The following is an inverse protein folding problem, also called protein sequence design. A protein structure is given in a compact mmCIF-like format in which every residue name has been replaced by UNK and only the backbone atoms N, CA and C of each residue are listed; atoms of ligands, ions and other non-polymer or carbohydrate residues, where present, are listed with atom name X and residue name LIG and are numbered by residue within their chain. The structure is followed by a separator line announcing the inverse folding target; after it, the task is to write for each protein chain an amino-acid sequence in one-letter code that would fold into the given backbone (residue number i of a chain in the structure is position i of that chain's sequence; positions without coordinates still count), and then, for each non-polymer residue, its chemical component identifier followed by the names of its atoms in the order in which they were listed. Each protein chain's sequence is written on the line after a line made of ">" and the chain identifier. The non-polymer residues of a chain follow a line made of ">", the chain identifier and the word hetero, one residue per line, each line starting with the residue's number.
data_IF_186808425223
#
_entry.id   IF_186808425223
#
_cell.length_a   1.000
_cell.length_b   1.000
_cell.length_c   1.000
_cell.angle_alpha   90.00
_cell.angle_beta   90.00
_cell.angle_gamma   90.00
#
_symmetry.space_group_name_H-M   'P 1'
#
loop_
_entity.id
_entity.type
_entity.pdbx_description
1 polymer ?
#
# COMPACT_ATOMS: atom_id res chain seq x y z
N UNK A 1 5.55 27.42 4.03
CA UNK A 1 6.18 26.31 4.29
C UNK A 1 5.17 25.36 5.21
N UNK A 2 5.31 23.78 4.88
CA UNK A 2 4.05 23.55 5.45
C UNK A 2 4.64 23.34 6.80
N UNK A 3 3.32 23.35 7.72
CA UNK A 3 3.21 23.65 8.90
C UNK A 3 3.13 22.09 9.73
N UNK A 4 2.52 20.88 8.49
CA UNK A 4 2.33 19.78 9.13
C UNK A 4 2.87 18.41 8.38
N UNK A 5 3.65 17.52 8.34
CA UNK A 5 3.78 16.37 7.94
C UNK A 5 2.93 15.33 7.79
N UNK A 6 2.16 14.41 7.42
CA UNK A 6 0.72 13.99 7.74
C UNK A 6 1.29 12.61 6.91
N UNK A 7 1.42 11.56 6.96
CA UNK A 7 1.53 10.08 6.97
C UNK A 7 0.46 9.41 7.11
N UNK A 8 0.06 8.48 6.10
CA UNK A 8 -1.06 7.79 5.80
C UNK A 8 -0.28 5.91 5.36
N UNK A 9 -1.33 5.54 6.28
CA UNK A 9 -1.87 3.87 6.05
C UNK A 9 -2.07 3.94 4.79
N UNK A 10 -2.09 2.70 4.00
CA UNK A 10 -3.09 2.53 2.79
C UNK A 10 -4.45 1.97 2.84
N UNK A 11 -4.34 0.78 3.11
CA UNK A 11 -5.40 -0.14 2.91
C UNK A 11 -6.17 0.01 4.59
N UNK A 12 -6.97 0.05 4.49
CA UNK A 12 -8.57 0.15 5.27
C UNK A 12 -8.28 1.86 5.97
N UNK A 13 -7.20 2.34 5.75
CA UNK A 13 -7.03 3.70 6.08
C UNK A 13 -7.64 5.14 5.14
N UNK A 14 -6.71 4.90 3.84
CA UNK A 14 -7.61 5.47 3.07
C UNK A 14 -8.54 5.19 1.66
N UNK A 15 -8.34 3.48 1.74
CA UNK A 15 -9.55 2.74 0.93
C UNK A 15 -10.24 2.02 1.97
N UNK A 16 -11.29 1.75 1.41
CA UNK A 16 -12.66 1.15 2.94
C UNK A 16 -12.48 0.00 2.64
N UNK A 17 -11.05 -0.85 2.73
CA UNK A 17 -10.74 -2.24 2.55
C UNK A 17 -9.51 -2.52 2.49
N UNK A 18 -8.73 -3.25 1.49
CA UNK A 18 -7.90 -3.95 1.83
C UNK A 18 -7.54 -4.59 0.01
N UNK A 19 -6.37 -4.00 -0.43
CA UNK A 19 -6.28 -3.86 -2.13
C UNK A 19 -5.95 -4.94 -2.39
N UNK A 20 -5.24 -5.71 -1.38
CA UNK A 20 -4.79 -7.26 -2.43
C UNK A 20 -5.93 -7.95 -2.33
N UNK A 21 -6.82 -8.22 -0.81
CA UNK A 21 -7.90 -9.02 -1.26
C UNK A 21 -9.11 -8.50 -1.95
N UNK A 22 -8.84 -7.42 -2.37
CA UNK A 22 -10.05 -6.56 -3.57
C UNK A 22 -9.35 -7.46 -5.24
N UNK A 23 -8.22 -7.10 -5.04
CA UNK A 23 -7.92 -7.89 -6.40
C UNK A 23 -7.92 -9.47 -6.63
N UNK A 24 -7.52 -10.07 -5.22
CA UNK A 24 -7.73 -11.48 -5.57
C UNK A 24 -9.40 -12.26 -5.53
N UNK A 25 -9.97 -11.27 -4.88
CA UNK A 25 -11.58 -11.73 -4.63
C UNK A 25 -11.69 -11.27 -6.04
N UNK A 26 -11.67 -10.16 -6.87
CA UNK A 26 -12.78 -9.43 -7.83
C UNK A 26 -12.13 -10.11 -9.28
N UNK A 27 -10.85 -10.34 -9.37
CA UNK A 27 -10.52 -11.73 -10.13
C UNK A 27 -10.40 -13.04 -10.25
N UNK A 28 -10.61 -13.78 -8.79
CA UNK A 28 -11.41 -15.47 -9.16
C UNK A 28 -10.02 -15.86 -8.53
N UNK A 29 -9.65 -14.90 -7.57
CA UNK A 29 -8.23 -16.12 -7.65
C UNK A 29 -8.52 -16.58 -5.80
N UNK A 30 -9.74 -16.17 -5.28
CA UNK A 30 -10.11 -16.65 -3.43
C UNK A 30 -9.83 -17.82 -3.43
N UNK A 31 -10.01 -19.16 -3.78
CA UNK A 31 -9.28 -20.32 -3.86
C UNK A 31 -8.25 -20.68 -3.90
N UNK A 32 -7.28 -20.56 -4.80
CA UNK A 32 -5.99 -20.84 -4.71
C UNK A 32 -4.82 -19.61 -3.88
N UNK A 33 -5.53 -18.44 -3.67
CA UNK A 33 -4.93 -17.84 -2.43
C UNK A 33 -4.99 -18.14 -1.20
N UNK A 34 -6.62 -18.80 -0.83
CA UNK A 34 -6.65 -19.21 0.48
C UNK A 34 -5.81 -20.99 0.62
N UNK A 35 -5.69 -21.68 -0.35
CA UNK A 35 -4.84 -22.93 -0.32
C UNK A 35 -2.92 -22.78 -0.22
N UNK A 36 -2.93 -21.47 -0.89
CA UNK A 36 -1.22 -20.69 -1.12
C UNK A 36 -0.60 -20.28 0.58
N UNK A 37 -2.08 -20.11 1.01
CA UNK A 37 -1.32 -19.15 2.42
C UNK A 37 -1.01 -19.15 2.95
N UNK A 38 -1.05 -20.62 3.80
CA UNK A 38 -0.48 -21.56 4.90
C UNK A 38 1.27 -21.53 4.42
N UNK A 39 1.62 -21.29 2.97
CA UNK A 39 3.03 -22.04 2.96
C UNK A 39 3.77 -20.31 2.30
N UNK A 40 3.22 -19.52 2.07
CA UNK A 40 4.11 -18.51 1.33
C UNK A 40 3.72 -17.04 2.61
N UNK A 41 4.72 -16.86 2.19
CA UNK A 41 4.74 -14.99 2.59
C UNK A 41 3.72 -14.10 2.11
N UNK A 42 3.04 -13.37 3.12
CA UNK A 42 2.06 -12.30 2.21
C UNK A 42 2.59 -11.76 1.23
N UNK A 43 3.73 -10.77 0.81
CA UNK A 43 4.42 -10.57 -0.33
C UNK A 43 4.57 -11.59 -1.11
N UNK A 44 5.30 -12.96 -1.16
CA UNK A 44 5.48 -13.92 -1.81
C UNK A 44 4.39 -14.33 -2.26
N UNK A 45 3.14 -14.70 -1.53
CA UNK A 45 1.69 -14.88 -2.07
C UNK A 45 1.58 -13.81 -3.02
N UNK A 46 1.22 -12.60 -2.69
CA UNK A 46 1.03 -11.76 -3.67
C UNK A 46 1.42 -11.76 -5.11
N UNK A 47 3.22 -11.49 -5.34
CA UNK A 47 3.18 -12.32 -6.03
C UNK A 47 3.42 -13.50 -7.20
N UNK A 48 2.91 -14.28 -6.54
CA UNK A 48 2.48 -15.71 -7.26
C UNK A 48 1.31 -15.08 -7.32
N UNK A 49 -0.01 -14.46 -6.95
CA UNK A 49 -0.93 -14.19 -7.63
C UNK A 49 -1.15 -13.54 -9.00
N UNK A 50 -0.37 -12.61 -9.08
CA UNK A 50 -0.11 -11.36 -10.17
C UNK A 50 0.40 -12.01 -10.88
N UNK A 51 0.92 -13.36 -10.89
CA UNK A 51 1.59 -14.42 -11.81
C UNK A 51 0.99 -15.20 -12.56
N UNK A 52 -0.23 -15.68 -11.79
CA UNK A 52 -1.21 -16.42 -11.72
C UNK A 52 -2.36 -15.56 -12.96
N UNK A 53 -2.69 -14.68 -12.63
CA UNK A 53 -3.24 -13.25 -13.23
C UNK A 53 -2.41 -13.35 -14.98
N UNK A 54 -1.64 -13.25 -14.65
CA UNK A 54 -1.04 -12.91 -15.94
C UNK A 54 -1.12 -14.74 -16.62
N UNK A 55 -0.88 -15.83 -16.26
CA UNK A 55 -0.88 -16.91 -16.86
C UNK A 55 -2.56 -17.27 -17.24
N UNK A 56 -3.45 -16.86 -16.83
CA UNK A 56 -4.65 -16.27 -17.22
C UNK A 56 -5.32 -15.52 -17.99
N UNK A 57 -4.29 -14.77 -18.42
CA UNK A 57 -4.15 -14.09 -19.71
C UNK A 57 -4.20 -12.30 -19.76
N UNK A 58 -5.01 -12.17 -18.22
CA UNK A 58 -4.34 -10.43 -17.26
C UNK A 58 -3.70 -10.00 -17.67
N UNK A 59 -3.76 -8.32 -18.26
CA UNK A 59 -2.68 -7.42 -17.81
C UNK A 59 -2.38 -6.80 -16.77
N UNK A 60 -1.84 -5.95 -16.80
CA UNK A 60 -1.60 -4.87 -15.62
C UNK A 60 -2.18 -3.54 -16.17
N UNK A 61 -3.30 -3.12 -17.14
CA UNK A 61 -3.86 -3.23 -17.36
C UNK A 61 -5.94 -3.52 -17.08
N UNK A 62 -5.91 -4.61 -16.52
CA UNK A 62 -7.05 -5.23 -16.39
C UNK A 62 -6.63 -5.55 -15.07
N UNK A 63 -6.01 -5.37 -13.97
CA UNK A 63 -5.91 -5.28 -12.69
C UNK A 63 -5.65 -3.45 -12.14
N UNK A 64 -5.62 -2.91 -13.24
CA UNK A 64 -5.79 -1.51 -12.73
C UNK A 64 -7.26 -0.89 -13.13
N UNK A 65 -7.86 -1.70 -13.79
CA UNK A 65 -9.20 -1.32 -14.17
C UNK A 65 -10.46 -2.01 -12.90
N UNK A 66 -9.89 -2.94 -12.54
CA UNK A 66 -10.44 -3.61 -11.10
C UNK A 66 -9.70 -2.60 -9.97
N UNK A 67 -8.54 -1.93 -10.12
CA UNK A 67 -8.73 -1.21 -8.71
C UNK A 67 -9.39 -0.08 -8.51
N UNK A 68 -9.79 0.12 -10.40
CA UNK A 68 -10.57 1.63 -9.93
C UNK A 68 -11.82 1.81 -9.53
N UNK A 69 -12.38 0.38 -8.97
CA UNK A 69 -13.58 0.06 -8.28
C UNK A 69 -13.55 0.08 -7.31
N UNK A 70 -12.39 -0.49 -6.23
CA UNK A 70 -11.89 -0.10 -5.11
C UNK A 70 -12.18 0.53 -4.47
N UNK A 71 -13.28 0.78 -3.33
CA UNK A 71 -14.04 1.29 -2.41
C UNK A 71 -13.05 2.89 -2.12
N UNK A 72 -13.09 4.05 -2.13
CA UNK A 72 -12.99 4.64 -1.63
C UNK A 72 -13.81 5.82 -1.07
N UNK A 73 -13.85 6.47 0.45
CA UNK A 73 -15.04 6.91 0.79
C UNK A 73 -14.71 8.51 0.53
N UNK A 74 -15.89 9.12 -0.30
CA UNK A 74 -15.37 10.62 -0.92
C UNK A 74 -15.33 12.04 0.16
N UNK A 75 -15.12 11.55 1.83
CA UNK A 75 -14.84 12.53 2.23
C UNK A 75 -13.43 12.19 2.66
N UNK A 76 -12.70 11.09 2.25
CA UNK A 76 -10.96 10.74 2.54
C UNK A 76 -10.66 11.74 1.42
N UNK A 77 -11.13 10.99 -0.12
CA UNK A 77 -10.91 12.36 -0.97
C UNK A 77 -10.49 13.42 -1.09
N UNK A 78 -11.96 14.06 -0.09
CA UNK A 78 -11.81 15.34 -0.03
C UNK A 78 -10.84 15.95 0.73
N UNK A 79 -10.85 15.53 2.27
CA UNK A 79 -9.88 15.44 3.36
C UNK A 79 -8.02 15.41 2.83
N UNK A 80 -8.07 14.71 1.89
CA UNK A 80 -6.51 14.52 1.46
C UNK A 80 -6.27 15.91 -0.04
N UNK A 81 -6.96 15.95 -0.20
CA UNK A 81 -7.37 17.38 -1.32
C UNK A 81 -7.11 18.64 -0.43
N UNK A 82 -7.85 18.59 0.37
CA UNK A 82 -8.07 20.00 1.64
C UNK A 82 -6.60 20.11 2.28
N UNK A 83 -6.13 18.78 2.70
CA UNK A 83 -4.74 18.89 3.14
C UNK A 83 -3.67 19.34 2.60
N UNK A 84 -3.62 18.80 0.97
CA UNK A 84 -2.58 19.30 0.16
C UNK A 84 -3.03 20.46 0.20
N UNK A 85 -4.36 21.19 -0.11
CA UNK A 85 -4.40 22.59 -0.60
C UNK A 85 -3.66 23.57 0.61
N UNK A 86 -3.93 23.03 1.89
CA UNK A 86 -3.12 24.04 2.77
C UNK A 86 -1.71 23.73 2.86
N UNK A 87 -1.37 22.90 2.24
CA UNK A 87 -0.04 23.05 1.71
C UNK A 87 0.65 22.19 3.12
N UNK A 88 -0.12 21.21 3.93
CA UNK A 88 0.41 20.16 4.10
C UNK A 88 1.54 19.03 3.45
N UNK A 89 2.47 18.71 3.99
CA UNK A 89 2.63 17.78 2.93
C UNK A 89 2.67 15.93 3.55
N UNK A 90 2.49 15.28 2.88
CA UNK A 90 1.43 14.23 2.69
C UNK A 90 2.32 13.14 1.62
N UNK A 91 2.21 12.21 3.04
CA UNK A 91 3.25 11.17 2.78
C UNK A 91 2.21 9.74 2.73
N UNK A 92 3.09 8.87 1.84
CA UNK A 92 1.96 7.00 2.43
C UNK A 92 3.43 6.47 2.61
N UNK A 93 3.18 5.68 3.71
CA UNK A 93 4.04 4.38 4.54
C UNK A 93 3.25 3.01 4.59
N UNK A 94 2.50 2.18 3.87
CA UNK A 94 1.65 1.47 3.72
C UNK A 94 2.74 -0.47 3.49
N UNK A 95 2.11 -1.35 3.84
CA UNK A 95 2.79 -2.69 3.54
C UNK A 95 1.86 -3.60 2.33
N UNK A 96 1.02 -2.35 1.67
CA UNK A 96 0.31 -2.51 0.44
C UNK A 96 1.62 -2.62 -0.78
N UNK A 97 0.98 -2.36 -1.75
CA UNK A 97 2.23 -2.49 -2.98
C UNK A 97 2.23 -1.31 -3.97
N UNK A 98 3.08 -0.79 -4.55
CA UNK A 98 3.02 0.46 -5.39
C UNK A 98 2.28 0.43 -6.22
N UNK A 99 2.03 -0.13 -7.37
CA UNK A 99 1.20 -0.71 -8.43
C UNK A 99 -0.45 -0.27 -8.34
N UNK A 100 -0.69 -0.76 -6.87
CA UNK A 100 -2.39 -0.76 -6.38
C UNK A 100 -2.52 0.37 -5.90
N UNK A 101 -1.76 1.52 -5.11
CA UNK A 101 -1.83 2.53 -4.50
C UNK A 101 -2.01 3.73 -5.24
N UNK A 102 -0.54 3.33 -6.53
CA UNK A 102 -0.49 4.23 -7.56
C UNK A 102 -1.61 4.00 -8.34
N UNK A 103 -2.58 3.18 -8.93
CA UNK A 103 -3.28 3.20 -9.76
C UNK A 103 -4.85 3.69 -8.99
N UNK A 104 -5.24 3.31 -7.60
CA UNK A 104 -6.12 3.48 -6.92
C UNK A 104 -6.17 5.34 -7.09
N UNK A 105 -5.25 5.81 -6.45
CA UNK A 105 -4.57 7.00 -6.29
C UNK A 105 -5.01 8.28 -7.69
N UNK A 106 -3.69 7.15 -8.55
CA UNK A 106 -4.34 8.41 -9.89
C UNK A 106 -5.54 8.36 -10.42
N UNK A 107 -6.53 7.28 -10.18
CA UNK A 107 -8.16 7.35 -10.67
C UNK A 107 -8.94 8.23 -10.04
N UNK A 108 -8.43 8.66 -8.83
CA UNK A 108 -9.37 10.03 -7.92
C UNK A 108 -8.38 11.32 -7.85
N UNK A 109 -7.31 12.09 -8.81
CA UNK A 109 -6.51 12.83 -8.71
C UNK A 109 -6.31 12.90 -7.23
N UNK A 110 -5.54 11.83 -6.72
CA UNK A 110 -4.82 11.85 -5.36
C UNK A 110 -3.05 11.69 -5.56
N UNK A 111 -2.58 10.87 -6.63
CA UNK A 111 -1.51 10.74 -6.80
C UNK A 111 -0.42 12.27 -6.49
N UNK A 112 -1.03 13.02 -6.84
CA UNK A 112 -0.09 14.70 -7.15
C UNK A 112 0.03 14.96 -5.72
N UNK A 113 -0.84 14.60 -4.83
CA UNK A 113 -1.30 15.27 -3.20
C UNK A 113 -0.46 14.60 -2.49
N UNK A 114 0.69 13.40 -2.84
CA UNK A 114 1.60 12.82 -1.68
C UNK A 114 2.96 12.98 -2.73
N UNK A 115 4.06 13.67 -1.72
CA UNK A 115 5.31 13.93 -1.65
C UNK A 115 6.11 12.52 -1.97
N UNK A 116 5.53 11.24 -0.87
CA UNK A 116 6.26 10.15 -0.89
C UNK A 116 5.47 9.44 -0.62
N UNK A 117 5.85 7.64 -0.99
CA UNK A 117 4.80 6.50 -0.85
C UNK A 117 6.07 5.90 -0.87
N UNK A 118 6.21 5.41 0.66
CA UNK A 118 6.95 4.17 1.03
C UNK A 118 6.30 2.85 1.34
N UNK A 119 6.38 1.82 0.12
CA UNK A 119 5.64 0.63 0.49
C UNK A 119 6.30 -0.42 -0.50
N UNK A 120 5.91 -1.68 -0.71
CA UNK A 120 6.72 -2.86 -1.25
C UNK A 120 6.47 -2.38 -2.43
N UNK A 121 7.51 -2.57 -3.71
CA UNK A 121 7.97 -2.12 -4.60
C UNK A 121 7.25 -2.88 -5.64
N UNK A 122 6.91 -2.78 -7.02
CA UNK A 122 6.39 -3.07 -8.03
C UNK A 122 7.39 -3.26 -9.09
N UNK A 123 7.24 -3.69 -10.31
CA UNK A 123 8.17 -3.61 -11.95
C UNK A 123 7.02 -4.53 -12.63
N UNK A 124 6.90 -3.51 -13.73
CA UNK A 124 6.41 -4.58 -15.08
C UNK A 124 7.80 -5.39 -15.67
N UNK A 125 7.61 -6.50 -15.31
CA UNK A 125 9.10 -7.53 -16.12
C UNK A 125 9.10 -6.88 -17.98
N UNK A 126 10.12 -7.63 -18.31
CA UNK A 126 9.90 -8.04 -19.65
C UNK A 126 9.07 -9.04 -20.72
N UNK A 127 8.15 -9.60 -19.40
CA UNK A 127 7.48 -10.21 -20.32
C UNK A 127 5.88 -10.06 -19.85
N UNK A 128 5.74 -8.31 -19.65
CA UNK A 128 4.77 -7.69 -19.41
C UNK A 128 4.15 -7.82 -17.95
N UNK A 129 5.07 -8.57 -17.04
CA UNK A 129 3.82 -9.25 -15.83
C UNK A 129 4.19 -8.61 -14.67
N UNK A 130 3.44 -8.05 -13.72
CA UNK A 130 3.15 -6.94 -12.96
C UNK A 130 4.28 -8.46 -11.95
N UNK A 131 5.12 -8.00 -11.64
CA UNK A 131 6.45 -8.25 -10.67
C UNK A 131 5.64 -7.57 -8.87
N UNK A 132 5.81 -7.98 -7.44
CA UNK A 132 5.74 -7.72 -6.37
C UNK A 132 7.36 -7.75 -5.83
N UNK A 133 7.85 -6.74 -5.04
CA UNK A 133 9.28 -7.39 -4.45
C UNK A 133 8.99 -6.38 -2.91
N UNK A 134 9.43 -7.05 -1.76
CA UNK A 134 9.56 -6.69 -0.77
C UNK A 134 10.14 -5.17 -0.61
N UNK A 135 9.86 -4.52 0.73
CA UNK A 135 10.55 -3.07 0.82
C UNK A 135 11.88 -3.04 1.18
N UNK A 136 11.92 -3.70 2.29
CA UNK A 136 13.11 -4.15 2.61
C UNK A 136 14.05 -5.28 2.00
N UNK A 137 15.37 -5.32 2.05
CA UNK A 137 15.85 -6.40 1.52
C UNK A 137 16.22 -7.51 2.04
N UNK A 138 15.38 -8.86 1.95
CA UNK A 138 15.38 -10.10 2.73
C UNK A 138 17.02 -10.81 3.05
N UNK A 139 17.72 -10.46 2.10
CA UNK A 139 19.04 -10.32 2.38
C UNK A 139 19.50 -10.13 3.70
N UNK A 140 19.33 -9.02 4.13
CA UNK A 140 19.64 -7.95 5.25
C UNK A 140 18.37 -7.97 6.32
N UNK A 141 17.61 -8.62 6.64
CA UNK A 141 16.45 -8.53 7.61
C UNK A 141 16.60 -7.18 7.94
N UNK A 142 15.28 -6.59 8.93
CA UNK A 142 15.63 -5.67 9.72
C UNK A 142 15.16 -6.35 11.05
N UNK A 143 15.94 -5.81 12.58
CA UNK A 143 15.87 -6.70 13.48
C UNK A 143 14.65 -5.98 14.19
N UNK A 144 13.67 -6.14 14.02
CA UNK A 144 11.85 -5.61 14.36
C UNK A 144 11.47 -7.14 14.47
N UNK A 145 11.27 -7.26 15.45
CA UNK A 145 9.70 -8.89 15.78
C UNK A 145 8.67 -8.07 15.66
N UNK A 146 8.03 -7.10 15.73
CA UNK A 146 6.72 -6.36 15.73
C UNK A 146 6.11 -6.23 14.17
N UNK A 147 7.14 -6.35 13.11
CA UNK A 147 6.90 -6.07 11.61
C UNK A 147 6.90 -7.44 10.54
N UNK A 148 6.72 -7.64 9.71
CA UNK A 148 6.46 -8.62 8.72
C UNK A 148 8.17 -8.33 8.01
N UNK A 149 8.48 -9.11 7.69
CA UNK A 149 10.09 -9.30 7.42
C UNK A 149 10.50 -8.13 5.82
N UNK A 150 9.41 -8.03 4.69
CA UNK A 150 8.77 -6.91 3.84
C UNK A 150 9.20 -5.69 3.95
N UNK A 151 8.66 -5.41 5.21
CA UNK A 151 8.29 -4.08 5.38
C UNK A 151 8.09 -3.41 6.89
N UNK A 152 9.11 -3.07 7.34
CA UNK A 152 8.71 -1.97 8.91
C UNK A 152 8.33 -0.72 8.63
N UNK A 153 7.28 -0.43 8.95
CA UNK A 153 6.38 1.18 8.62
C UNK A 153 7.62 2.09 9.93
N UNK A 154 7.56 1.88 10.98
CA UNK A 154 8.85 2.39 12.00
C UNK A 154 9.73 2.68 11.00
N UNK A 155 10.62 1.89 10.54
CA UNK A 155 12.09 1.86 10.16
C UNK A 155 11.82 3.26 9.16
N UNK A 156 10.82 3.28 7.86
CA UNK A 156 10.49 4.33 7.21
C UNK A 156 10.38 5.88 7.68
N UNK A 157 9.44 6.01 9.25
CA UNK A 157 9.62 6.84 10.39
C UNK A 157 10.45 7.83 10.59
N UNK A 158 11.59 6.68 10.85
CA UNK A 158 12.97 7.17 11.56
C UNK A 158 14.44 7.10 10.37
N UNK A 159 13.89 7.39 9.16
CA UNK A 159 14.51 7.88 8.01
C UNK A 159 15.21 9.07 8.46
N UNK A 160 16.70 10.05 8.19
CA UNK A 160 16.86 10.91 8.70
C UNK A 160 15.70 12.11 8.08
N UNK A 161 15.72 11.96 6.87
CA UNK A 161 14.90 13.12 6.48
C UNK A 161 13.34 13.01 7.19
N UNK A 162 12.68 12.59 7.74
CA UNK A 162 11.88 12.71 8.52
C UNK A 162 12.03 12.86 10.17
N UNK A 163 13.12 12.16 10.29
CA UNK A 163 13.70 12.90 11.95
C UNK A 163 14.08 14.12 11.84
N UNK A 164 15.10 14.80 11.23
CA UNK A 164 15.22 16.24 10.92
C UNK A 164 14.26 17.05 10.83
N UNK A 165 12.84 16.99 10.58
CA UNK A 165 11.54 17.73 10.57
C UNK A 165 11.03 17.68 11.08
N UNK A 166 10.77 16.37 12.35
CA UNK A 166 9.58 15.75 13.55
C UNK A 166 10.70 17.41 15.11
N UNK A 167 11.68 17.85 14.95
CA UNK A 167 11.82 18.87 15.84
C UNK A 167 11.58 20.62 15.06
N UNK A 168 10.46 20.09 13.92
CA UNK A 168 10.57 21.77 12.82
C UNK A 168 9.02 21.94 12.71
N UNK A 169 8.27 20.64 12.10
CA UNK A 169 7.08 20.09 11.95
C UNK A 169 5.91 19.89 12.58
N UNK A 170 4.91 19.64 12.79
CA UNK A 170 3.92 18.72 13.46
C UNK A 170 4.02 17.77 12.58
N UNK A 171 4.00 16.27 12.75
CA UNK A 171 3.75 14.90 12.51
C UNK A 171 2.42 14.19 13.07
N UNK A 172 1.82 14.00 12.12
CA UNK A 172 0.14 13.26 12.22
C UNK A 172 0.46 11.59 11.74
N UNK A 173 0.65 10.61 12.15
CA UNK A 173 0.65 9.79 11.48
C UNK A 173 -1.12 8.91 11.66
N UNK A 174 -1.59 8.27 10.20
CA UNK A 174 -3.18 8.31 10.29
C UNK A 174 -2.76 6.40 10.13
N UNK A 175 -3.31 5.91 10.56
CA UNK A 175 -3.75 4.41 10.49
C UNK A 175 -4.76 3.72 10.84
N UNK A 176 -5.73 3.02 10.54
CA UNK A 176 -7.00 2.40 11.16
C UNK A 176 -6.42 0.63 11.62
N UNK A 177 -5.93 0.49 12.39
CA UNK A 177 -6.12 -0.89 13.23
C UNK A 177 -8.09 -1.57 13.38
N UNK A 178 -8.23 -2.44 12.64
CA UNK A 178 -9.71 -3.07 12.87
C UNK A 178 -9.10 -4.46 13.26
N UNK A 179 -9.21 -4.07 15.23
CA UNK A 179 -9.02 -5.38 15.54
C UNK A 179 -10.52 -5.85 15.91
N UNK A 180 -10.47 -6.97 14.69
CA UNK A 180 -11.52 -8.17 15.34
C UNK A 180 -11.14 -9.12 16.24
N UNK A 181 -11.25 -8.29 17.56
CA UNK A 181 -10.82 -9.37 18.60
C UNK A 181 -12.77 -9.73 19.34
N UNK A 182 -13.53 -10.63 18.52
CA UNK A 182 -14.44 -11.31 19.18
C UNK A 182 -14.54 -12.92 18.41
N UNK A 183 -13.99 -13.54 18.69
CA UNK A 183 -14.41 -15.22 19.21
C UNK A 183 -14.74 -15.02 20.50
N UNK A 184 -16.17 -15.24 21.02
CA UNK A 184 -16.42 -16.10 21.77
C UNK A 184 -17.68 -16.79 20.55
#
# INVERSE_FOLDING_TARGET
>A
MAEAVVVFDFDRTIIDGDSDRWVVTQMGLTQLFEELRPTLSWNSLMDRMMLELHSQGKTPSDIAECLHKAPIHPRIVAAIKSAHTLGCDLRIISDANQFFIEKILEHHDLLGCFSQIDTNRTVIDEEKRLRIFPYHDLSSPHDCNLCPLNMCKAWSLTKPAIAAESGRRRFIYLEMEVEITAQL
#
